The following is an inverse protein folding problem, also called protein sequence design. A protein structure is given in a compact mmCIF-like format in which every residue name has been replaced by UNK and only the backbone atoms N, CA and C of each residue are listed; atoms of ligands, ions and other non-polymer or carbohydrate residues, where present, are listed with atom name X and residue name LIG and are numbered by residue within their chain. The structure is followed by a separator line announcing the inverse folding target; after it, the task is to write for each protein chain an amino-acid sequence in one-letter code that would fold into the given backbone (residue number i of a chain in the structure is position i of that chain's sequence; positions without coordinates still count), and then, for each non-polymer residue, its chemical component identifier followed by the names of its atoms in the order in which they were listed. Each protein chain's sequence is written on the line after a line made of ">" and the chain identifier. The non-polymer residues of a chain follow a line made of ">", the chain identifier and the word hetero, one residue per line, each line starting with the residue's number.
data_IF_577166401269
#
_entry.id   IF_577166401269
#
_cell.length_a   1.000
_cell.length_b   1.000
_cell.length_c   1.000
_cell.angle_alpha   90.00
_cell.angle_beta   90.00
_cell.angle_gamma   90.00
#
_symmetry.space_group_name_H-M   'P 1'
#
loop_
_entity.id
_entity.type
_entity.pdbx_description
1 polymer ?
#
# COMPACT_ATOMS: atom_id res chain seq x y z
N UNK A 1 11.63 -8.18 -10.51
CA UNK A 1 11.08 -7.84 -11.69
C UNK A 1 10.33 -8.90 -12.06
N UNK A 2 8.77 -8.57 -12.66
CA UNK A 2 7.43 -9.47 -13.34
C UNK A 2 7.68 -9.80 -14.08
N UNK A 3 7.03 -11.02 -13.98
CA UNK A 3 7.71 -12.17 -15.36
C UNK A 3 6.49 -12.77 -16.26
N UNK A 4 5.35 -12.28 -15.49
CA UNK A 4 4.17 -13.33 -15.82
C UNK A 4 3.78 -14.91 -15.07
N UNK A 5 4.92 -15.59 -14.46
CA UNK A 5 4.84 -16.83 -13.95
C UNK A 5 3.35 -17.26 -13.46
N UNK A 6 2.72 -16.63 -12.85
CA UNK A 6 1.60 -16.63 -12.11
C UNK A 6 0.55 -15.32 -12.66
N UNK A 7 -0.91 -16.29 -13.49
CA UNK A 7 -1.81 -15.82 -14.28
C UNK A 7 -2.54 -14.70 -13.07
N UNK A 8 -2.20 -14.50 -11.66
CA UNK A 8 -3.24 -13.99 -10.73
C UNK A 8 -2.05 -13.34 -10.11
N UNK A 9 -2.11 -12.11 -9.18
CA UNK A 9 -1.21 -11.45 -8.34
C UNK A 9 -1.85 -10.48 -7.48
N UNK A 10 -1.57 -10.47 -6.09
CA UNK A 10 -2.13 -9.73 -5.37
C UNK A 10 -0.81 -8.53 -5.21
N UNK A 11 -1.22 -7.40 -4.75
CA UNK A 11 -0.07 -6.19 -4.75
C UNK A 11 -0.58 -5.23 -4.20
N UNK A 12 0.08 -4.45 -3.27
CA UNK A 12 0.01 -2.74 -3.17
C UNK A 12 -0.35 -2.01 -4.40
N UNK A 13 -1.26 -1.22 -4.23
CA UNK A 13 -1.38 -0.75 -5.82
C UNK A 13 -0.72 0.00 -6.13
N UNK A 14 0.83 0.48 -5.19
CA UNK A 14 1.86 1.25 -5.69
C UNK A 14 2.43 0.34 -6.67
N UNK A 15 2.61 -0.79 -6.71
CA UNK A 15 3.54 -1.29 -8.01
C UNK A 15 2.39 -1.69 -8.86
N UNK A 16 1.73 -1.06 -9.26
CA UNK A 16 0.78 -0.88 -10.55
C UNK A 16 1.56 -0.26 -11.48
N UNK A 17 1.88 0.72 -11.18
CA UNK A 17 2.76 1.61 -12.35
C UNK A 17 3.79 1.00 -12.91
N UNK A 18 4.80 0.11 -11.92
CA UNK A 18 5.79 -0.91 -12.64
C UNK A 18 5.31 -2.22 -13.15
N UNK A 19 4.40 -2.11 -12.76
CA UNK A 19 3.98 -3.94 -12.95
C UNK A 19 3.43 -3.71 -14.62
N UNK A 20 2.55 -2.75 -14.83
CA UNK A 20 2.15 -2.64 -16.16
C UNK A 20 2.23 -1.48 -16.97
N UNK A 21 3.31 -0.50 -16.36
CA UNK A 21 3.76 0.59 -17.21
C UNK A 21 5.56 0.61 -17.98
N UNK A 22 6.42 -0.12 -17.14
CA UNK A 22 7.67 0.39 -17.09
C UNK A 22 8.11 -1.30 -17.39
N UNK A 23 8.49 -1.47 -18.79
CA UNK A 23 8.99 -2.55 -19.58
C UNK A 23 10.79 -2.64 -19.22
N UNK A 24 11.28 -1.21 -18.10
CA UNK A 24 12.67 -1.75 -17.83
C UNK A 24 12.46 -2.52 -16.65
N UNK A 25 11.82 -2.71 -15.97
CA UNK A 25 10.99 -3.82 -14.32
C UNK A 25 10.01 -4.20 -14.23
N UNK A 26 9.45 -4.81 -15.76
CA UNK A 26 8.55 -5.50 -15.95
C UNK A 26 8.62 -5.92 -16.92
N UNK A 27 8.02 -7.47 -17.44
CA UNK A 27 7.69 -8.41 -18.67
C UNK A 27 5.94 -8.16 -18.88
N UNK A 28 5.63 -7.97 -18.38
CA UNK A 28 4.11 -7.48 -17.85
C UNK A 28 3.45 -6.26 -18.46
N UNK A 29 4.61 -5.63 -18.62
CA UNK A 29 4.49 -4.30 -19.18
C UNK A 29 4.45 -4.07 -20.90
N UNK A 30 3.73 -3.54 -21.61
CA UNK A 30 3.13 -2.32 -21.34
C UNK A 30 1.55 -3.10 -21.28
N UNK A 31 0.98 -2.94 -20.36
CA UNK A 31 -0.39 -3.55 -20.14
C UNK A 31 -0.93 -5.24 -20.42
N UNK A 32 -0.17 -6.12 -20.42
CA UNK A 32 0.15 -7.31 -20.34
C UNK A 32 -0.54 -8.20 -19.36
N UNK A 33 -0.60 -7.12 -17.86
CA UNK A 33 -1.43 -7.36 -17.29
C UNK A 33 -2.17 -6.34 -16.83
N UNK A 34 -3.41 -6.71 -16.48
CA UNK A 34 -4.98 -6.20 -15.88
C UNK A 34 -5.40 -6.01 -14.71
N UNK A 35 -5.65 -5.00 -14.05
CA UNK A 35 -6.47 -5.32 -12.71
C UNK A 35 -7.91 -5.55 -12.78
N UNK A 36 -8.08 -6.43 -12.23
CA UNK A 36 -9.82 -6.65 -11.56
C UNK A 36 -10.63 -6.50 -10.03
N UNK A 37 -11.65 -6.33 -10.00
CA UNK A 37 -11.66 -5.97 -8.66
C UNK A 37 -11.11 -7.19 -7.72
N UNK A 38 -10.84 -7.47 -6.63
CA UNK A 38 -10.66 -8.56 -5.83
C UNK A 38 -12.10 -9.76 -5.55
N UNK A 39 -12.09 -10.51 -5.56
CA UNK A 39 -13.01 -11.72 -5.95
C UNK A 39 -13.98 -11.70 -4.00
N UNK A 40 -14.80 -12.14 -4.21
CA UNK A 40 -16.15 -11.98 -3.22
C UNK A 40 -16.85 -11.04 -2.74
N UNK A 41 -16.15 -10.75 -1.63
CA UNK A 41 -16.76 -9.71 -1.00
C UNK A 41 -16.07 -7.69 -2.15
N UNK A 42 -14.85 -8.15 -2.46
CA UNK A 42 -14.02 -7.17 -2.77
C UNK A 42 -13.19 -6.80 -1.72
N UNK A 43 -13.67 -6.69 -0.50
CA UNK A 43 -12.89 -6.25 0.80
C UNK A 43 -11.26 -6.30 0.43
N UNK A 44 -11.01 -5.08 0.20
CA UNK A 44 -9.34 -5.05 0.86
C UNK A 44 -8.48 -4.62 1.71
N UNK A 45 -7.83 -4.58 2.20
CA UNK A 45 -6.61 -3.77 3.41
C UNK A 45 -6.22 -2.08 2.71
N UNK A 46 -6.38 -1.34 3.36
CA UNK A 46 -5.85 0.44 3.13
C UNK A 46 -4.81 0.41 4.65
N UNK A 47 -3.66 0.87 3.40
CA UNK A 47 -2.91 1.48 4.29
C UNK A 47 -1.65 2.58 3.53
N UNK A 48 -1.34 2.96 4.68
CA UNK A 48 -0.72 4.22 4.30
C UNK A 48 0.99 4.21 5.02
N UNK A 49 1.82 5.21 4.45
CA UNK A 49 2.80 5.83 5.27
C UNK A 49 2.45 6.84 5.94
N UNK A 50 3.21 7.61 6.78
CA UNK A 50 3.28 9.12 7.37
C UNK A 50 4.59 9.85 7.60
N UNK A 51 4.75 11.55 7.32
CA UNK A 51 5.60 11.29 7.86
C UNK A 51 5.97 12.14 9.35
N UNK A 52 7.14 11.59 10.48
CA UNK A 52 7.60 11.27 11.33
C UNK A 52 8.15 12.19 11.81
N UNK A 53 8.56 12.81 12.94
CA UNK A 53 9.27 13.99 13.56
C UNK A 53 9.71 13.15 14.82
N UNK A 54 11.03 13.12 14.77
CA UNK A 54 11.66 12.41 16.15
C UNK A 54 11.70 13.60 17.14
N UNK A 55 10.91 12.92 18.23
CA UNK A 55 10.59 13.82 19.34
C UNK A 55 12.09 14.34 20.05
N UNK A 56 13.15 13.80 19.67
CA UNK A 56 14.51 14.18 20.14
C UNK A 56 15.34 14.87 19.59
N UNK A 57 14.60 15.65 18.19
CA UNK A 57 15.66 16.32 17.41
C UNK A 57 15.72 17.73 18.32
N UNK A 58 16.95 17.76 17.80
CA UNK A 58 17.40 19.39 18.28
C UNK A 58 17.13 20.61 17.29
N UNK A 59 16.46 20.56 16.06
CA UNK A 59 15.89 21.40 14.90
C UNK A 59 14.62 21.13 14.78
N UNK A 60 13.51 21.29 15.58
CA UNK A 60 12.49 20.68 15.72
C UNK A 60 11.63 21.96 14.35
N UNK A 61 11.80 22.89 14.66
CA UNK A 61 10.81 24.08 13.93
C UNK A 61 11.75 23.51 12.05
N UNK A 62 12.41 23.71 11.93
CA UNK A 62 12.90 23.26 10.78
C UNK A 62 12.82 21.58 9.92
N UNK A 63 12.52 20.89 11.00
CA UNK A 63 12.05 19.58 10.71
C UNK A 63 10.32 19.66 10.21
N UNK A 64 10.20 20.50 11.34
CA UNK A 64 8.21 20.46 10.70
C UNK A 64 8.19 21.31 9.67
N UNK A 65 8.61 22.46 9.56
CA UNK A 65 8.73 22.83 7.89
C UNK A 65 9.12 21.86 6.46
N UNK A 66 10.04 21.33 6.98
CA UNK A 66 10.15 20.31 5.83
C UNK A 66 9.00 19.15 5.83
N UNK A 67 8.43 18.72 7.22
CA UNK A 67 7.18 17.84 7.01
C UNK A 67 6.32 18.34 6.21
N UNK A 68 6.22 19.59 6.34
CA UNK A 68 4.68 20.33 5.47
C UNK A 68 4.79 20.16 4.72
N UNK A 69 5.99 20.92 4.11
CA UNK A 69 6.22 21.00 2.68
C UNK A 69 5.84 19.51 2.31
N UNK A 70 6.60 18.28 2.56
CA UNK A 70 6.55 17.26 1.85
C UNK A 70 4.66 16.47 2.05
N UNK A 71 4.32 16.57 3.20
CA UNK A 71 3.03 15.77 3.39
C UNK A 71 1.82 16.65 3.29
N UNK A 72 2.01 18.24 3.70
CA UNK A 72 0.99 19.69 3.95
C UNK A 72 0.15 19.45 2.44
N UNK A 73 -0.83 20.34 2.19
CA UNK A 73 -1.47 21.15 1.95
C UNK A 73 -0.75 22.49 1.23
N UNK A 74 0.09 22.68 0.85
CA UNK A 74 0.49 24.17 1.17
C UNK A 74 -0.01 24.93 -0.14
N UNK A 75 -0.71 26.05 0.38
CA UNK A 75 -1.03 26.66 -0.48
C UNK A 75 -2.30 26.17 -1.43
N UNK A 76 -3.01 25.38 -0.92
CA UNK A 76 -4.16 24.53 -1.62
C UNK A 76 -3.70 23.95 -3.15
N UNK A 77 -2.19 23.48 -2.90
CA UNK A 77 -1.57 22.31 -3.82
C UNK A 77 -1.15 21.30 -3.05
N UNK A 78 -1.43 20.23 -3.28
CA UNK A 78 -0.97 19.11 -3.12
C UNK A 78 0.16 18.78 -3.59
N UNK A 79 1.22 19.43 -3.94
CA UNK A 79 2.24 19.32 -5.16
C UNK A 79 2.81 18.29 -4.73
N UNK A 80 3.97 17.94 -3.57
CA UNK A 80 4.46 17.01 -3.47
C UNK A 80 3.91 15.89 -3.71
N UNK A 81 2.65 15.32 -3.02
CA UNK A 81 1.73 14.24 -3.23
C UNK A 81 1.60 13.97 -4.74
N UNK A 82 1.30 15.11 -5.87
CA UNK A 82 1.17 15.06 -7.36
C UNK A 82 2.36 14.37 -7.57
N UNK A 83 3.03 14.74 -6.83
CA UNK A 83 4.82 14.16 -7.41
C UNK A 83 4.69 12.88 -7.66
N UNK A 84 4.11 12.30 -6.30
CA UNK A 84 4.00 10.72 -6.14
C UNK A 84 3.75 10.04 -6.91
N UNK A 85 2.41 10.42 -6.85
CA UNK A 85 1.21 9.72 -7.95
C UNK A 85 2.01 9.39 -9.34
N UNK A 86 2.94 10.68 -9.48
CA UNK A 86 3.02 11.09 -11.26
C UNK A 86 4.49 9.92 -11.40
N UNK A 87 5.77 10.17 -10.28
CA UNK A 87 6.61 9.67 -10.61
C UNK A 87 6.36 8.04 -10.53
N UNK A 88 5.60 7.35 -9.10
CA UNK A 88 6.08 6.44 -9.07
C UNK A 88 4.31 5.67 -8.94
N UNK A 89 3.27 6.68 -9.05
CA UNK A 89 2.06 5.80 -9.25
C UNK A 89 1.85 5.49 -7.62
N UNK A 90 2.05 6.37 -6.91
CA UNK A 90 1.92 6.12 -5.18
C UNK A 90 0.38 6.46 -5.04
N UNK A 91 -0.50 5.71 -4.91
CA UNK A 91 -1.76 6.15 -4.11
C UNK A 91 -1.95 7.13 -3.05
N UNK A 92 -3.25 7.85 -3.06
CA UNK A 92 -2.98 8.75 -2.71
C UNK A 92 -4.25 9.02 -1.51
N UNK A 93 -4.56 9.19 -0.17
CA UNK A 93 -5.53 9.35 0.36
C UNK A 93 -6.76 9.84 0.10
N UNK A 94 -6.38 11.50 -0.75
CA UNK A 94 -7.12 12.61 -1.25
C UNK A 94 -7.79 12.15 -2.14
N UNK A 95 -9.05 12.06 -2.80
CA UNK A 95 -9.64 11.70 -3.71
C UNK A 95 -9.69 13.10 -4.74
N UNK A 96 -9.69 13.93 -4.34
CA UNK A 96 -9.62 15.17 -5.44
C UNK A 96 -8.34 15.22 -5.91
N UNK A 97 -7.60 14.09 -5.68
CA UNK A 97 -5.94 13.95 -6.57
C UNK A 97 -6.35 13.34 -8.10
N UNK A 98 -7.53 12.47 -7.65
CA UNK A 98 -7.09 11.72 -8.83
C UNK A 98 -8.87 12.29 -9.88
N UNK A 99 -9.01 13.38 -9.94
CA UNK A 99 -9.19 14.41 -10.95
C UNK A 99 -9.03 15.07 -11.31
N UNK A 100 -7.52 15.33 -11.02
CA UNK A 100 -6.57 16.26 -11.20
C UNK A 100 -6.18 15.79 -13.01
N UNK A 101 -6.31 16.22 -13.76
CA UNK A 101 -5.68 16.25 -15.43
C UNK A 101 -4.84 15.64 -15.47
N UNK A 102 -3.32 15.77 -14.86
CA UNK A 102 -2.23 15.40 -15.47
C UNK A 102 -2.28 13.61 -14.44
N UNK A 103 -2.91 13.60 -13.44
CA UNK A 103 -3.07 12.10 -12.76
C UNK A 103 -3.75 11.65 -13.93
N UNK A 104 -4.95 11.76 -14.39
CA UNK A 104 -5.64 10.83 -15.38
C UNK A 104 -4.92 10.83 -16.39
N UNK A 105 -4.48 11.72 -17.30
CA UNK A 105 -3.03 11.70 -18.59
C UNK A 105 -2.10 10.47 -17.64
N UNK A 106 -1.83 10.74 -16.62
CA UNK A 106 -0.77 9.86 -16.05
C UNK A 106 -1.47 8.30 -16.14
N UNK A 107 -2.04 7.71 -15.02
CA UNK A 107 -2.59 6.82 -14.91
C UNK A 107 -3.53 5.97 -16.11
N UNK A 108 -3.91 6.78 -16.93
CA UNK A 108 -4.52 6.39 -18.45
C UNK A 108 -3.59 5.29 -19.15
N UNK A 109 -1.93 5.78 -18.80
CA UNK A 109 -1.25 4.90 -19.53
C UNK A 109 -0.66 3.79 -19.35
N UNK A 110 -0.98 3.17 -18.17
CA UNK A 110 -1.01 2.00 -16.97
C UNK A 110 -1.90 1.39 -16.68
N UNK A 111 -2.75 2.01 -15.83
CA UNK A 111 -4.53 0.55 -15.34
C UNK A 111 -5.60 1.87 -15.88
N UNK A 112 -7.10 0.99 -15.46
CA UNK A 112 -7.88 1.39 -15.47
C UNK A 112 -8.12 2.32 -13.97
N UNK A 113 -8.15 3.48 -14.17
CA UNK A 113 -8.33 4.59 -12.65
C UNK A 113 -9.67 4.65 -12.24
N UNK A 114 -10.48 4.40 -13.26
CA UNK A 114 -11.96 3.93 -12.23
C UNK A 114 -12.18 3.19 -11.78
N UNK A 115 -11.52 1.69 -12.22
CA UNK A 115 -11.66 0.91 -11.86
C UNK A 115 -11.37 0.54 -10.21
N UNK A 116 -9.64 1.51 -10.34
CA UNK A 116 -8.66 1.58 -9.05
C UNK A 116 -9.75 2.22 -8.14
N UNK A 117 -10.38 3.58 -8.49
CA UNK A 117 -11.22 4.26 -7.60
C UNK A 117 -11.95 3.31 -6.71
N UNK A 118 -12.87 1.98 -7.57
CA UNK A 118 -13.87 1.49 -6.75
C UNK A 118 -13.61 0.77 -6.06
N UNK A 119 -12.48 0.40 -6.17
CA UNK A 119 -11.54 -0.61 -5.26
C UNK A 119 -10.95 -0.31 -3.97
N UNK A 120 -10.65 1.17 -4.26
CA UNK A 120 -10.52 2.10 -2.45
C UNK A 120 -11.71 1.90 -2.05
N UNK A 121 -12.85 2.13 -2.66
CA UNK A 121 -14.18 2.42 -1.39
C UNK A 121 -14.11 0.96 -0.66
N UNK A 122 -13.57 0.07 -1.13
CA UNK A 122 -13.39 -1.33 -0.61
C UNK A 122 -12.49 -1.47 0.72
N UNK A 123 -11.43 -0.87 0.80
CA UNK A 123 -10.45 -1.06 1.56
C UNK A 123 -10.70 -0.62 3.01
N UNK A 124 -10.71 -1.57 4.02
CA UNK A 124 -10.66 -1.87 5.48
C UNK A 124 -9.19 -0.95 6.21
N UNK A 125 -9.55 -0.61 6.95
CA UNK A 125 -8.28 -0.40 7.87
C UNK A 125 -8.40 -2.05 9.16
N UNK A 126 -6.73 -2.19 9.32
CA UNK A 126 -6.58 -3.21 10.26
C UNK A 126 -7.45 -2.39 11.80
N UNK A 127 -8.02 -3.15 12.50
CA UNK A 127 -9.12 -2.76 13.47
C UNK A 127 -7.81 -2.88 14.71
N UNK A 128 -7.13 -3.90 14.73
CA UNK A 128 -6.05 -4.16 15.63
C UNK A 128 -4.81 -3.26 15.74
N UNK A 129 -5.08 -2.70 14.69
CA UNK A 129 -3.57 -1.39 14.26
C UNK A 129 -3.44 -0.67 15.53
N UNK A 130 -4.35 -0.20 16.64
CA UNK A 130 -4.64 0.61 17.87
C UNK A 130 -4.11 -0.10 18.93
N UNK A 131 -3.87 -1.08 18.62
CA UNK A 131 -4.02 -2.30 20.06
C UNK A 131 -2.26 -2.28 20.35
N UNK A 132 -1.99 -1.91 21.64
CA UNK A 132 -0.64 -1.72 22.45
C UNK A 132 0.03 -2.63 22.09
N UNK A 133 -0.24 -3.98 21.79
CA UNK A 133 0.42 -5.44 21.29
C UNK A 133 1.02 -5.13 19.80
N UNK A 134 -0.07 -4.89 18.81
CA UNK A 134 -0.11 -5.15 17.30
C UNK A 134 1.45 -4.67 16.87
N UNK A 135 1.90 -3.67 16.98
CA UNK A 135 3.22 -3.34 16.23
C UNK A 135 3.85 -4.84 16.63
N UNK A 136 4.35 -5.39 18.20
CA UNK A 136 5.24 -6.11 17.93
C UNK A 136 4.62 -8.02 17.33
N UNK A 137 3.02 -8.09 17.61
CA UNK A 137 2.60 -9.35 17.04
C UNK A 137 2.67 -9.51 15.29
N UNK A 138 2.48 -8.10 14.58
CA UNK A 138 2.61 -7.99 13.26
C UNK A 138 3.61 -8.56 13.06
N UNK A 139 4.65 -7.51 13.23
CA UNK A 139 6.47 -8.32 13.14
C UNK A 139 6.70 -10.28 13.35
N UNK A 140 6.67 -10.42 14.68
CA UNK A 140 6.42 -11.41 15.08
C UNK A 140 5.60 -12.61 14.40
N UNK A 141 4.18 -12.69 13.70
CA UNK A 141 3.62 -13.07 13.29
C UNK A 141 4.11 -13.55 11.71
N UNK A 142 5.05 -12.48 11.22
CA UNK A 142 5.30 -13.03 9.86
C UNK A 142 6.01 -13.91 9.00
N UNK A 143 6.99 -14.72 10.08
CA UNK A 143 7.56 -16.08 10.13
C UNK A 143 6.32 -17.03 10.77
N UNK A 144 5.77 -16.85 11.15
CA UNK A 144 4.32 -18.34 11.55
C UNK A 144 3.93 -18.72 10.19
N UNK A 145 3.08 -17.04 9.73
CA UNK A 145 2.47 -17.32 7.69
C UNK A 145 3.16 -17.47 7.31
N UNK A 146 4.40 -17.11 7.19
CA UNK A 146 5.52 -18.19 6.15
C UNK A 146 5.64 -19.37 6.24
N UNK A 147 5.69 -20.23 6.81
CA UNK A 147 5.96 -21.66 7.65
C UNK A 147 4.63 -22.16 7.00
N UNK A 148 3.41 -21.72 7.20
CA UNK A 148 1.71 -21.95 6.28
C UNK A 148 1.85 -22.02 5.45
N UNK A 149 2.58 -21.13 4.44
CA UNK A 149 2.49 -21.03 3.20
C UNK A 149 3.24 -22.09 2.57
N UNK A 150 5.09 -22.09 3.19
CA UNK A 150 5.43 -22.88 2.73
C UNK A 150 5.25 -24.69 2.65
N UNK A 151 4.42 -24.92 4.04
CA UNK A 151 3.95 -25.96 4.47
C UNK A 151 5.06 -27.12 5.20
N UNK A 152 5.21 -25.74 6.63
CA UNK A 152 6.68 -26.59 7.46
C UNK A 152 5.38 -26.24 8.24
N UNK A 153 4.07 -26.03 8.58
CA UNK A 153 3.20 -26.30 9.60
C UNK A 153 1.69 -26.38 8.98
N UNK A 154 1.06 -26.94 9.36
CA UNK A 154 -0.32 -27.27 9.15
C UNK A 154 -1.13 -25.92 9.57
N UNK A 155 -2.19 -25.23 8.47
CA UNK A 155 -2.59 -23.85 8.71
C UNK A 155 -3.65 -24.16 9.92
N UNK A 156 -4.20 -25.17 10.68
CA UNK A 156 -4.62 -25.41 12.00
C UNK A 156 -3.74 -24.85 12.86
N UNK A 157 -2.28 -25.26 12.86
CA UNK A 157 -1.78 -25.08 14.06
C UNK A 157 -0.96 -23.94 14.24
N UNK A 158 -0.63 -23.00 12.28
CA UNK A 158 -0.27 -21.90 12.55
C UNK A 158 -1.33 -20.62 12.72
N UNK A 159 -2.73 -21.12 12.62
CA UNK A 159 -3.61 -20.30 13.31
C UNK A 159 -3.17 -20.26 15.10
N UNK A 160 -3.62 -21.23 15.83
CA UNK A 160 -2.77 -21.77 16.86
C UNK A 160 -2.10 -21.08 17.30
N UNK A 161 -1.01 -20.99 16.86
CA UNK A 161 -0.04 -20.14 17.10
C UNK A 161 -0.33 -18.56 17.25
N UNK A 162 -0.61 -18.51 16.09
CA UNK A 162 -0.72 -17.38 16.34
C UNK A 162 -1.45 -16.07 17.19
N UNK A 163 -2.67 -17.12 17.12
CA UNK A 163 -3.52 -16.71 18.86
C UNK A 163 -2.90 -16.85 19.97
N UNK A 164 -1.62 -17.94 19.87
CA UNK A 164 -1.22 -18.12 21.69
C UNK A 164 -0.02 -16.78 21.34
N UNK A 165 0.30 -16.27 20.54
CA UNK A 165 1.19 -15.12 20.02
C UNK A 165 0.65 -13.53 20.45
N UNK A 166 -0.57 -13.57 20.24
CA UNK A 166 -1.12 -12.32 20.24
C UNK A 166 -1.88 -12.74 22.13
N UNK A 167 -2.08 -13.39 22.53
CA UNK A 167 -2.44 -14.08 24.15
C UNK A 167 -1.31 -13.61 24.56
N UNK A 168 0.34 -13.74 24.44
CA UNK A 168 1.36 -13.44 25.28
C UNK A 168 1.72 -11.77 24.89
N UNK A 169 0.99 -11.08 24.14
CA UNK A 169 1.46 -9.41 24.07
C UNK A 169 0.59 -9.17 24.55
N UNK A 170 -0.82 -9.22 24.30
CA UNK A 170 -2.14 -8.37 24.68
C UNK A 170 -2.10 -9.01 26.43
#
# INVERSE_FOLDING_TARGET
>A
MWTGRYAYHTNHSYYLKTIAGEPENSKLAPKKARMTMYPGTGQTYMWTDSYVVNAKTKVLDDAWKFTKFLGGNLNGDWYVQRQWCLISGLDNPYPEMYDHAEIIKSYDRWIDLALLRKQYEKGKVIAAYKEPWYGEYDTRAVPIVHDMIRGNTTVAKGLKDLVKLQKSLA
#
